data_IF_853477770373
#
_entry.id   IF_853477770373
#
_cell.length_a   1.000
_cell.length_b   1.000
_cell.length_c   1.000
_cell.angle_alpha   90.00
_cell.angle_beta   90.00
_cell.angle_gamma   90.00
#
_symmetry.space_group_name_H-M   'P 1'
#
loop_
_entity.id
_entity.type
_entity.pdbx_description
1 polymer ?
#
# COMPACT_ATOMS: atom_id res chain seq x y z
N UNK A 1 -8.78 -2.01 -20.47
CA UNK A 1 -9.47 -1.10 -20.00
C UNK A 1 -8.11 -0.37 -19.42
N UNK A 2 -8.48 1.22 -19.11
CA UNK A 2 -7.27 1.99 -18.89
C UNK A 2 -6.56 1.24 -17.48
N UNK A 3 -5.37 1.68 -17.75
CA UNK A 3 -4.43 1.09 -16.25
C UNK A 3 -4.94 1.82 -15.29
N UNK A 4 -6.00 1.93 -14.57
CA UNK A 4 -6.37 2.85 -13.18
C UNK A 4 -5.89 1.45 -12.23
N UNK A 5 -4.78 1.72 -11.42
CA UNK A 5 -4.15 1.36 -10.72
C UNK A 5 -5.02 1.20 -9.12
N UNK A 6 -5.39 2.49 -8.91
CA UNK A 6 -5.34 2.52 -7.56
C UNK A 6 -6.38 1.30 -7.37
N UNK A 7 -6.67 0.45 -5.75
CA UNK A 7 -7.74 -0.21 -5.29
C UNK A 7 -9.00 0.35 -5.22
N UNK A 8 -9.78 -0.38 -4.78
CA UNK A 8 -11.44 -0.11 -4.82
C UNK A 8 -11.76 0.66 -3.60
N UNK A 9 -10.57 0.60 -2.55
CA UNK A 9 -10.86 1.03 -1.08
C UNK A 9 -10.53 2.57 -1.36
N UNK A 10 -10.14 3.37 -2.18
CA UNK A 10 -9.67 4.28 -2.76
C UNK A 10 -9.20 5.07 -1.59
N UNK A 11 -8.79 6.35 -1.39
CA UNK A 11 -7.69 7.08 -0.80
C UNK A 11 -8.31 7.43 0.48
N UNK A 12 -6.93 7.02 1.81
CA UNK A 12 -7.26 6.71 2.76
C UNK A 12 -6.73 7.14 3.95
N UNK A 13 -7.01 8.09 5.04
CA UNK A 13 -6.57 9.24 6.03
C UNK A 13 -6.21 8.62 7.08
N UNK A 14 -4.72 9.05 7.82
CA UNK A 14 -4.56 8.23 8.64
C UNK A 14 -3.57 9.68 9.73
N UNK A 15 -4.15 8.98 10.68
CA UNK A 15 -3.18 10.55 11.90
C UNK A 15 -1.39 9.96 11.99
N UNK A 16 -0.83 11.07 12.31
CA UNK A 16 0.21 10.72 12.48
C UNK A 16 0.72 10.23 13.49
N UNK A 17 -0.12 9.52 14.65
CA UNK A 17 0.16 8.97 15.86
C UNK A 17 -0.73 7.41 15.51
N UNK A 18 -1.07 7.05 14.96
CA UNK A 18 -1.77 5.84 14.29
C UNK A 18 -0.65 4.91 13.97
N UNK A 19 -0.83 3.33 14.51
CA UNK A 19 -0.62 2.51 13.67
C UNK A 19 -1.73 1.87 13.13
N UNK A 20 -2.06 1.90 11.47
CA UNK A 20 -3.23 0.88 11.12
C UNK A 20 -2.72 -0.24 10.34
N UNK A 21 -3.29 -1.42 10.31
CA UNK A 21 -3.13 -2.37 9.42
C UNK A 21 -4.49 -2.17 8.52
N UNK A 22 -4.03 -2.15 6.86
CA UNK A 22 -5.03 -1.76 5.89
C UNK A 22 -4.84 -3.12 5.11
N UNK A 23 -6.28 -3.53 4.71
CA UNK A 23 -6.43 -4.43 3.52
C UNK A 23 -6.42 -3.93 1.87
N UNK A 24 -5.94 -4.50 0.72
CA UNK A 24 -6.47 -4.16 -0.69
C UNK A 24 -7.04 -5.19 -1.00
N UNK A 25 -8.22 -4.92 -1.56
CA UNK A 25 -9.31 -5.64 -2.90
C UNK A 25 -8.33 -5.80 -4.10
N UNK A 26 -8.47 -6.74 -4.60
CA UNK A 26 -7.66 -6.76 -6.18
C UNK A 26 -8.04 -7.27 -7.03
N UNK A 27 -7.53 -7.51 -8.17
CA UNK A 27 -8.50 -8.41 -9.49
C UNK A 27 -7.55 -8.05 -10.42
N UNK A 28 -6.53 -9.40 -11.09
CA UNK A 28 -6.77 -10.85 -10.49
C UNK A 28 -6.84 -11.27 -9.24
N UNK A 29 -6.74 -12.43 -8.59
CA UNK A 29 -6.42 -12.67 -7.58
C UNK A 29 -4.97 -13.63 -7.56
N UNK A 30 -4.28 -12.67 -6.29
CA UNK A 30 -2.55 -13.12 -6.01
C UNK A 30 -2.38 -14.50 -5.92
N UNK A 31 -1.52 -15.28 -6.49
CA UNK A 31 -0.40 -16.08 -6.07
C UNK A 31 0.79 -15.93 -5.22
N UNK A 32 1.44 -14.70 -5.24
CA UNK A 32 2.25 -14.56 -4.65
C UNK A 32 2.26 -13.14 -4.70
N UNK A 33 3.14 -13.14 -3.38
CA UNK A 33 3.12 -11.28 -2.90
C UNK A 33 4.89 -11.11 -3.46
N UNK A 34 5.21 -10.21 -4.59
CA UNK A 34 6.68 -10.03 -4.89
C UNK A 34 6.92 -8.88 -4.19
N UNK A 35 6.52 -7.52 -3.37
CA UNK A 35 7.11 -6.73 -2.42
C UNK A 35 5.80 -5.60 -2.35
N UNK A 36 6.30 -4.99 -1.21
CA UNK A 36 5.22 -3.74 -0.59
C UNK A 36 6.45 -2.64 -0.64
N UNK A 37 5.92 -1.06 -0.95
CA UNK A 37 6.61 -0.03 -1.42
C UNK A 37 5.87 0.95 -0.95
N UNK A 38 6.46 1.92 -0.01
CA UNK A 38 5.52 2.87 0.65
C UNK A 38 6.71 4.13 -0.18
N UNK A 39 6.23 5.02 -0.60
CA UNK A 39 6.50 6.67 -1.37
C UNK A 39 5.92 7.65 -0.53
N UNK A 40 6.48 8.79 0.03
CA UNK A 40 6.30 9.94 0.33
C UNK A 40 6.47 10.41 -1.01
N UNK A 41 5.17 10.68 -1.87
CA UNK A 41 4.36 11.41 -2.66
C UNK A 41 4.75 12.80 -2.54
N UNK A 42 5.12 13.91 -0.85
CA UNK A 42 5.51 15.36 -0.44
C UNK A 42 6.46 15.36 -0.74
N UNK A 43 7.21 14.95 -0.45
CA UNK A 43 9.03 14.94 0.11
C UNK A 43 9.31 14.45 -1.37
N UNK A 44 9.79 13.17 -1.27
CA UNK A 44 10.81 12.23 -2.14
C UNK A 44 10.63 11.21 -3.39
N UNK A 45 9.06 10.79 -2.99
CA UNK A 45 8.97 9.93 -3.95
C UNK A 45 10.14 8.77 -4.11
N UNK A 46 10.93 8.44 -2.66
CA UNK A 46 11.51 7.39 -2.90
C UNK A 46 10.47 6.41 -1.83
N UNK A 47 11.35 5.07 -2.09
CA UNK A 47 10.81 4.15 -1.32
C UNK A 47 11.01 3.99 0.12
N UNK A 48 10.27 4.53 1.26
CA UNK A 48 11.02 4.25 2.57
C UNK A 48 9.94 3.54 3.27
N UNK A 49 9.56 2.33 2.65
CA UNK A 49 8.93 1.16 3.32
C UNK A 49 9.56 1.14 4.85
N UNK A 50 10.79 0.87 4.90
CA UNK A 50 11.85 0.56 6.23
C UNK A 50 11.26 1.25 7.71
N UNK A 51 10.72 2.90 6.41
CA UNK A 51 10.24 3.71 8.09
C UNK A 51 8.69 3.82 8.11
N UNK A 52 8.22 3.39 7.31
CA UNK A 52 6.51 3.33 7.50
C UNK A 52 5.85 1.93 7.60
N UNK A 53 6.51 1.01 7.48
CA UNK A 53 5.94 -0.32 7.52
C UNK A 53 7.25 -1.10 7.71
N UNK A 54 7.63 -0.77 8.76
CA UNK A 54 9.01 -1.43 9.44
C UNK A 54 8.93 -2.59 10.13
N UNK A 55 7.35 -3.37 10.13
CA UNK A 55 7.41 -4.25 10.58
C UNK A 55 6.69 -5.72 10.08
N UNK A 56 6.78 -6.75 9.82
CA UNK A 56 5.74 -7.80 9.65
C UNK A 56 5.83 -7.90 7.77
N UNK A 57 5.16 -8.52 6.96
CA UNK A 57 5.33 -8.74 5.35
C UNK A 57 3.48 -8.66 5.52
N UNK A 58 3.77 -8.51 4.08
CA UNK A 58 2.23 -8.29 3.22
C UNK A 58 2.12 -9.98 2.83
N UNK A 59 0.69 -10.33 3.91
CA UNK A 59 -0.44 -11.67 2.77
C UNK A 59 -1.73 -11.55 2.17
N UNK A 60 -1.99 -12.23 1.41
CA UNK A 60 -2.59 -12.61 1.00
C UNK A 60 -4.10 -14.14 1.29
N UNK A 61 -5.39 -13.36 0.58
CA UNK A 61 -6.49 -14.40 0.89
C UNK A 61 -7.56 -14.37 -0.34
N UNK A 62 -7.94 -14.72 -1.02
CA UNK A 62 -8.44 -15.08 -2.09
C UNK A 62 -8.17 -13.16 -3.22
N UNK A 63 -8.84 -12.58 -2.76
CA UNK A 63 -8.47 -11.42 -3.62
C UNK A 63 -8.48 -10.01 -2.97
N UNK A 64 -7.98 -10.65 -1.33
CA UNK A 64 -7.45 -9.56 0.02
C UNK A 64 -5.80 -9.41 -0.49
N UNK A 65 -5.08 -8.55 0.04
CA UNK A 65 -3.95 -8.61 0.81
C UNK A 65 -4.21 -7.71 1.44
N UNK A 66 -3.74 -8.26 2.70
CA UNK A 66 -3.18 -7.30 4.02
C UNK A 66 -2.05 -7.43 4.15
N UNK A 67 -2.10 -5.89 4.23
CA UNK A 67 -0.52 -4.95 4.79
C UNK A 67 -0.15 -5.17 6.20
N UNK A 68 1.43 -5.15 5.97
CA UNK A 68 1.84 -4.62 7.26
C UNK A 68 1.31 -3.51 7.91
N UNK A 69 1.71 -3.22 9.59
CA UNK A 69 0.81 -1.73 9.78
C UNK A 69 1.59 -0.90 9.56
N UNK A 70 1.19 0.08 8.92
CA UNK A 70 1.76 1.53 8.19
C UNK A 70 1.43 2.51 9.82
N UNK A 71 2.55 3.03 9.82
CA UNK A 71 3.04 3.82 11.17
C UNK A 71 3.63 4.92 10.54
N UNK A 72 4.19 6.29 11.64
CA UNK A 72 4.72 7.22 11.87
C UNK A 72 5.07 7.85 10.44
N UNK A 73 3.62 8.10 10.05
CA UNK A 73 3.46 9.40 8.96
C UNK A 73 3.53 10.56 9.37
N UNK A 74 4.14 11.21 8.62
CA UNK A 74 3.99 12.47 9.07
C UNK A 74 3.04 13.81 8.58
N UNK A 75 2.48 14.28 9.65
CA UNK A 75 1.18 15.25 8.82
C UNK A 75 1.49 16.53 7.63
N UNK A 76 0.29 16.51 7.25
CA UNK A 76 0.17 17.33 5.82
C UNK A 76 1.04 16.42 4.63
N UNK A 77 1.79 15.36 4.84
CA UNK A 77 2.47 14.51 3.84
C UNK A 77 1.58 13.72 3.28
N UNK A 78 1.72 13.42 1.82
CA UNK A 78 0.54 12.16 0.91
C UNK A 78 1.64 11.05 0.56
N UNK A 79 1.32 10.08 0.98
CA UNK A 79 1.68 8.67 0.45
C UNK A 79 1.31 7.53 -0.22
N UNK A 80 2.07 7.14 -0.90
CA UNK A 80 1.21 5.77 -2.44
C UNK A 80 1.86 4.71 -1.63
N UNK A 81 1.18 3.75 -1.10
CA UNK A 81 1.71 2.42 -0.89
C UNK A 81 1.23 1.48 -2.11
N UNK A 82 2.57 1.05 -2.57
CA UNK A 82 2.15 0.03 -4.03
C UNK A 82 2.56 -1.23 -3.91
N UNK A 83 1.51 -2.42 -3.95
CA UNK A 83 2.04 -3.74 -3.74
C UNK A 83 2.42 -4.41 -5.60
N UNK A 84 3.14 -4.83 -5.39
CA UNK A 84 3.70 -5.70 -6.41
C UNK A 84 2.96 -7.50 -5.92
N UNK A 85 2.38 -8.14 -7.28
CA UNK A 85 2.01 -9.22 -7.15
C UNK A 85 2.24 -9.99 -8.15
N UNK A 86 2.38 -10.98 -8.10
CA UNK A 86 1.48 -12.26 -9.14
C UNK A 86 0.46 -13.34 -9.25
N UNK A 87 -0.13 -12.67 -10.49
CA UNK A 87 -1.52 -13.84 -10.47
C UNK A 87 -1.24 -15.43 -10.93
N UNK A 88 0.39 -15.41 -11.49
CA UNK A 88 0.58 -16.74 -12.26
C UNK A 88 1.06 -16.44 -13.11
N UNK A 89 0.78 -15.36 -14.23
CA UNK A 89 1.11 -14.90 -15.21
C UNK A 89 1.67 -13.75 -15.73
N UNK A 90 0.75 -12.65 -14.88
CA UNK A 90 1.49 -11.48 -14.88
C UNK A 90 2.10 -11.28 -13.29
N UNK A 91 2.60 -9.77 -13.38
CA UNK A 91 3.10 -9.02 -11.92
C UNK A 91 2.74 -7.84 -12.10
N UNK A 92 1.73 -7.83 -11.09
CA UNK A 92 0.64 -6.63 -11.36
C UNK A 92 0.87 -5.35 -9.98
N UNK A 93 1.28 -4.16 -10.23
CA UNK A 93 1.64 -2.94 -9.12
C UNK A 93 0.19 -2.16 -8.75
N UNK A 94 -0.95 -2.76 -8.08
CA UNK A 94 -1.82 -1.81 -7.67
C UNK A 94 -1.60 -0.79 -6.67
N UNK A 95 -2.12 0.04 -6.23
CA UNK A 95 -1.71 0.59 -4.83
C UNK A 95 -2.68 1.53 -4.17
N UNK A 96 -2.58 2.20 -3.26
CA UNK A 96 -3.38 2.69 -2.22
C UNK A 96 -2.73 4.06 -2.03
N UNK A 97 -3.79 5.25 -1.93
CA UNK A 97 -3.03 6.47 -1.70
C UNK A 97 -3.78 7.00 -0.18
N UNK A 98 -2.39 7.28 0.71
CA UNK A 98 -2.73 8.04 2.17
C UNK A 98 -2.72 9.72 2.32
N UNK A 99 -3.14 9.91 2.59
CA UNK A 99 -3.34 11.81 3.53
C UNK A 99 -2.92 11.31 4.66
N UNK A 100 -1.98 12.04 5.57
CA UNK A 100 -1.85 12.34 7.04
C UNK A 100 -2.31 13.50 7.34
N UNK A 101 -3.36 13.50 7.61
CA UNK A 101 -4.49 15.00 8.05
C UNK A 101 -4.58 15.50 9.86
N UNK A 102 -3.67 14.77 10.24
CA UNK A 102 -3.23 14.93 12.07
C UNK A 102 -2.09 14.84 12.40
#
# INVERSE_FOLDING_TARGET
>A
MAGHRETIEGEQYQGKDETITYTLTVSPAPTSIVGVYVFDRTALDTDIKATHMPSGSASFTGNVITLPPLTALVMGHRYRVEVRYSDGVNVLEPYINFTCDR
#
